data_IF_324966177808
#
_entry.id   IF_324966177808
#
_cell.length_a   1.000
_cell.length_b   1.000
_cell.length_c   1.000
_cell.angle_alpha   90.00
_cell.angle_beta   90.00
_cell.angle_gamma   90.00
#
_symmetry.space_group_name_H-M   'P 1'
#
loop_
_entity.id
_entity.type
_entity.pdbx_description
1 polymer ?
#
# COMPACT_ATOMS: atom_id res chain seq x y z
N UNK A 1 53.21 -2.46 2.65
CA UNK A 1 51.87 -1.84 2.26
C UNK A 1 51.44 -1.00 0.78
N UNK A 2 51.54 -2.09 0.11
CA UNK A 2 51.08 -1.61 -1.50
C UNK A 2 49.42 -2.21 -1.45
N UNK A 3 49.44 -3.23 -0.55
CA UNK A 3 48.41 -4.50 -1.01
C UNK A 3 46.79 -3.84 -0.21
N UNK A 4 47.08 -2.62 0.50
CA UNK A 4 45.77 -2.45 1.38
C UNK A 4 45.13 -1.15 0.34
N UNK A 5 45.73 -0.67 -0.70
CA UNK A 5 45.55 0.38 -1.42
C UNK A 5 44.76 0.05 -2.25
N UNK A 6 44.96 -1.15 -3.07
CA UNK A 6 44.28 -1.69 -4.20
C UNK A 6 43.25 -1.89 -3.26
N UNK A 7 43.13 -2.66 -3.09
CA UNK A 7 41.42 -3.30 -1.94
C UNK A 7 40.73 -2.00 -1.92
N UNK A 8 41.04 -0.39 -1.01
CA UNK A 8 40.35 -0.28 -1.14
C UNK A 8 39.51 1.00 -2.10
N UNK A 9 40.50 0.77 -3.44
CA UNK A 9 40.39 1.29 -4.62
C UNK A 9 38.99 0.37 -5.44
N UNK A 10 39.17 -1.20 -5.41
CA UNK A 10 38.13 -1.63 -5.71
C UNK A 10 37.28 -1.86 -5.12
N UNK A 11 37.19 -1.25 -3.55
CA UNK A 11 35.62 -0.94 -2.71
C UNK A 11 34.91 0.05 -3.06
N UNK A 12 35.68 1.31 -3.38
CA UNK A 12 35.38 2.61 -3.80
C UNK A 12 34.93 2.36 -5.34
N UNK A 13 35.37 1.65 -6.33
CA UNK A 13 34.49 1.69 -7.46
C UNK A 13 33.43 0.93 -7.66
N UNK A 14 33.18 -0.02 -6.64
CA UNK A 14 31.76 -0.88 -6.31
C UNK A 14 30.90 -0.21 -5.74
N UNK A 15 30.93 0.80 -4.49
CA UNK A 15 30.74 1.34 -3.29
C UNK A 15 29.88 2.79 -5.11
N UNK A 16 30.36 3.31 -5.82
CA UNK A 16 30.34 3.88 -6.43
C UNK A 16 29.34 3.35 -7.64
N UNK A 17 29.35 2.20 -8.21
CA UNK A 17 28.37 1.73 -9.36
C UNK A 17 27.17 1.63 -8.59
N UNK A 18 27.00 0.89 -7.37
CA UNK A 18 26.09 0.52 -6.79
C UNK A 18 25.16 2.12 -6.32
N UNK A 19 26.05 2.54 -5.91
CA UNK A 19 25.11 4.38 -6.06
C UNK A 19 24.19 5.30 -7.15
N UNK A 20 25.42 4.91 -7.98
CA UNK A 20 25.07 5.64 -9.71
C UNK A 20 23.84 4.84 -9.90
N UNK A 21 23.85 3.57 -9.72
CA UNK A 21 22.82 2.44 -9.99
C UNK A 21 21.09 2.65 -9.31
N UNK A 22 21.66 3.05 -8.26
CA UNK A 22 20.60 4.01 -7.05
C UNK A 22 19.81 4.82 -7.74
N UNK A 23 20.91 5.77 -7.41
CA UNK A 23 20.37 7.23 -8.09
C UNK A 23 19.46 7.25 -9.58
N UNK A 24 19.54 6.62 -10.13
CA UNK A 24 19.32 6.18 -11.53
C UNK A 24 17.28 5.74 -11.26
N UNK A 25 17.76 4.55 -10.28
CA UNK A 25 16.12 4.45 -10.14
C UNK A 25 15.70 5.34 -9.17
N UNK A 26 15.85 6.03 -8.35
CA UNK A 26 15.20 6.74 -7.53
C UNK A 26 14.98 8.03 -8.59
N UNK A 27 15.40 8.31 -9.59
CA UNK A 27 15.05 9.26 -10.54
C UNK A 27 13.63 8.59 -11.63
N UNK A 28 13.76 6.99 -12.08
CA UNK A 28 12.92 6.64 -12.55
C UNK A 28 11.71 6.29 -11.64
N UNK A 29 11.63 6.32 -10.15
CA UNK A 29 10.43 6.21 -9.20
C UNK A 29 10.27 7.48 -8.89
N UNK A 30 10.93 9.00 -9.22
CA UNK A 30 10.14 9.83 -9.08
C UNK A 30 9.56 10.44 -9.93
N UNK A 31 10.02 10.21 -11.50
CA UNK A 31 8.74 10.19 -12.62
C UNK A 31 7.82 9.59 -12.46
N UNK A 32 7.95 8.37 -12.10
CA UNK A 32 6.70 7.35 -12.33
C UNK A 32 5.88 8.07 -11.05
N UNK A 33 6.10 8.14 -10.12
CA UNK A 33 5.49 8.70 -9.09
C UNK A 33 4.72 10.10 -9.23
N UNK A 34 5.32 11.28 -10.64
CA UNK A 34 4.90 12.46 -11.03
C UNK A 34 3.78 12.18 -11.87
N UNK A 35 3.81 11.12 -13.20
CA UNK A 35 3.15 10.53 -13.91
C UNK A 35 2.02 9.82 -13.13
N UNK A 36 2.16 9.04 -11.93
CA UNK A 36 0.59 8.76 -10.55
C UNK A 36 -0.09 9.88 -10.56
N UNK A 37 0.54 10.75 -10.55
CA UNK A 37 -0.32 12.36 -9.40
C UNK A 37 -1.09 13.02 -10.55
N UNK A 38 -0.01 12.84 -11.86
CA UNK A 38 -0.86 13.20 -13.20
C UNK A 38 -2.36 12.68 -13.26
N UNK A 39 -2.78 11.29 -13.53
CA UNK A 39 -3.59 10.58 -13.29
C UNK A 39 -4.81 10.91 -12.77
N UNK A 40 -4.05 10.67 -11.71
CA UNK A 40 -4.82 11.55 -10.42
C UNK A 40 -5.32 12.76 -10.60
N UNK A 41 -4.89 13.99 -11.25
CA UNK A 41 -5.22 15.02 -11.65
C UNK A 41 -6.26 15.37 -12.61
N UNK A 42 -5.92 14.91 -13.41
CA UNK A 42 -7.09 14.10 -14.64
C UNK A 42 -8.00 13.51 -14.23
N UNK A 43 -8.32 12.64 -13.74
CA UNK A 43 -9.30 11.73 -12.64
C UNK A 43 -10.13 12.91 -12.08
N UNK A 44 -9.98 13.60 -11.66
CA UNK A 44 -10.42 14.82 -10.84
C UNK A 44 -11.06 16.30 -11.28
N UNK A 45 -10.35 16.03 -12.56
CA UNK A 45 -11.20 17.04 -13.38
C UNK A 45 -11.98 16.79 -14.60
N UNK A 46 -11.77 15.25 -14.26
CA UNK A 46 -13.14 14.49 -14.55
C UNK A 46 -14.55 14.27 -14.12
N UNK A 47 -14.40 15.25 -12.89
CA UNK A 47 -15.36 15.05 -11.35
C UNK A 47 -15.10 13.80 -10.87
N UNK A 48 -14.35 13.03 -10.81
CA UNK A 48 -14.07 11.69 -9.91
C UNK A 48 -13.27 11.80 -8.27
N UNK A 49 -14.04 11.63 -7.08
CA UNK A 49 -13.29 11.93 -6.33
C UNK A 49 -11.99 10.89 -5.88
N UNK A 50 -11.10 11.51 -6.35
CA UNK A 50 -9.59 10.74 -6.04
C UNK A 50 -9.24 9.91 -4.35
N UNK A 51 -9.88 10.38 -3.52
CA UNK A 51 -9.85 9.30 -2.11
C UNK A 51 -10.78 8.24 -2.46
N UNK A 52 -11.95 7.94 -3.20
CA UNK A 52 -12.67 6.94 -3.60
C UNK A 52 -11.23 5.98 -4.12
N UNK A 53 -10.81 6.66 -5.37
CA UNK A 53 -9.99 5.81 -6.24
C UNK A 53 -8.87 5.25 -5.14
N UNK A 54 -7.92 5.75 -4.49
CA UNK A 54 -7.28 5.60 -3.57
C UNK A 54 -7.88 4.52 -2.76
N UNK A 55 -8.82 4.77 -2.02
CA UNK A 55 -9.06 3.34 -1.63
C UNK A 55 -9.51 1.80 -2.35
N UNK A 56 -10.25 2.59 -3.51
CA UNK A 56 -10.24 1.48 -4.80
C UNK A 56 -8.78 0.52 -4.93
N UNK A 57 -8.14 1.34 -4.65
CA UNK A 57 -6.84 0.97 -5.47
C UNK A 57 -5.96 -0.24 -3.89
N UNK A 58 -6.31 0.40 -2.63
CA UNK A 58 -6.01 -0.19 -1.37
C UNK A 58 -6.63 -1.37 -1.74
N UNK A 59 -7.93 -1.58 -1.82
CA UNK A 59 -8.65 -2.57 -1.76
C UNK A 59 -8.32 -4.32 -2.68
N UNK A 60 -7.63 -2.91 -3.61
CA UNK A 60 -7.35 -4.07 -5.50
C UNK A 60 -6.00 -4.65 -5.08
N UNK A 61 -5.23 -3.89 -3.80
CA UNK A 61 -3.70 -4.35 -3.77
C UNK A 61 -4.11 -5.57 -2.51
N UNK A 62 -4.88 -5.77 -1.65
CA UNK A 62 -5.09 -6.81 -0.73
C UNK A 62 -5.39 -8.12 -1.57
N UNK A 63 -4.94 -9.24 -0.75
CA UNK A 63 -5.48 -10.46 -1.35
C UNK A 63 -6.95 -10.90 -1.38
N UNK A 64 -7.19 -11.20 -1.97
CA UNK A 64 -8.56 -11.51 -2.38
C UNK A 64 -9.49 -12.31 -1.56
N UNK A 65 -8.62 -13.34 -1.10
CA UNK A 65 -9.37 -14.26 -0.25
C UNK A 65 -9.61 -13.92 1.40
N UNK A 66 -8.48 -13.49 1.59
CA UNK A 66 -8.58 -12.12 3.02
C UNK A 66 -9.48 -11.17 2.95
N UNK A 67 -9.72 -10.69 1.70
CA UNK A 67 -10.20 -9.41 1.70
C UNK A 67 -12.03 -10.54 1.79
N UNK A 68 -12.53 -10.79 1.12
CA UNK A 68 -13.83 -12.11 1.04
C UNK A 68 -13.70 -12.84 2.53
N UNK A 69 -13.09 -12.96 3.48
CA UNK A 69 -13.33 -13.63 4.58
C UNK A 69 -13.50 -12.17 5.35
N UNK A 70 -12.70 -10.85 5.98
CA UNK A 70 -13.23 -9.98 6.15
C UNK A 70 -14.21 -9.09 6.10
N UNK A 71 -14.86 -9.24 4.81
CA UNK A 71 -16.45 -8.51 4.53
C UNK A 71 -17.54 -9.57 4.82
N UNK A 72 -17.34 -10.97 5.13
CA UNK A 72 -18.20 -12.23 5.35
C UNK A 72 -17.99 -11.78 7.08
N UNK A 73 -17.15 -11.43 7.82
CA UNK A 73 -16.56 -11.29 9.19
C UNK A 73 -17.77 -10.48 9.42
N UNK A 74 -17.47 -8.87 8.90
CA UNK A 74 -18.21 -7.42 9.08
C UNK A 74 -19.44 -7.74 8.87
N UNK A 75 -20.11 -8.35 8.00
CA UNK A 75 -21.83 -8.69 7.52
C UNK A 75 -22.40 -9.58 8.74
N UNK A 76 -21.46 -10.28 9.42
CA UNK A 76 -21.91 -11.03 10.47
C UNK A 76 -22.30 -10.07 11.78
N UNK A 77 -20.88 -9.45 11.81
CA UNK A 77 -20.93 -8.25 12.95
C UNK A 77 -22.01 -7.03 12.75
N UNK A 78 -22.52 -6.73 11.82
CA UNK A 78 -23.30 -5.74 11.60
C UNK A 78 -24.33 -5.91 12.08
N UNK A 79 -25.07 -7.41 11.26
CA UNK A 79 -26.00 -7.71 11.82
C UNK A 79 -26.22 -8.28 13.22
N UNK A 80 -25.16 -8.85 13.80
CA UNK A 80 -25.41 -8.63 15.00
C UNK A 80 -25.49 -7.16 16.02
N UNK A 81 -25.07 -6.22 15.49
CA UNK A 81 -25.30 -4.88 16.37
C UNK A 81 -26.43 -4.22 15.63
N UNK A 82 -27.58 -4.90 14.48
CA UNK A 82 -28.60 -3.95 14.38
C UNK A 82 -29.72 -5.10 14.46
N UNK A 83 -29.23 -6.24 15.07
CA UNK A 83 -30.25 -7.17 15.61
C UNK A 83 -30.23 -6.32 17.45
N UNK A 84 -31.83 -6.71 16.99
CA UNK A 84 -32.75 -6.59 18.61
C UNK A 84 -31.88 -6.96 20.11
N UNK A 85 -31.87 -6.28 20.72
CA UNK A 85 -30.97 -6.81 22.33
C UNK A 85 -32.11 -7.86 22.30
N UNK A 86 -31.58 -8.96 22.59
CA UNK A 86 -31.71 -10.15 22.87
C UNK A 86 -33.41 -10.10 24.40
N UNK A 87 -34.72 -10.01 23.82
CA UNK A 87 -35.61 -9.67 25.49
C UNK A 87 -34.99 -10.45 26.60
N UNK A 88 -34.85 -9.74 27.72
CA UNK A 88 -34.35 -9.85 29.48
C UNK A 88 -35.25 -11.28 29.51
N UNK A 89 -34.36 -12.65 29.30
CA UNK A 89 -35.06 -14.00 28.93
C UNK A 89 -35.54 -13.74 30.77
N UNK A 90 -36.87 -13.65 30.76
CA UNK A 90 -37.94 -13.31 32.18
C UNK A 90 -37.08 -14.37 32.69
N UNK A 91 -36.70 -14.68 34.32
CA UNK A 91 -36.06 -15.59 34.88
C UNK A 91 -37.26 -16.85 34.73
N UNK A 92 -37.18 -17.94 34.24
CA UNK A 92 -38.59 -18.81 34.38
C UNK A 92 -38.04 -19.41 35.39
N UNK A 93 -39.25 -18.41 36.63
CA UNK A 93 -39.66 -19.36 37.85
C UNK A 93 -40.17 -20.73 38.12
#
# INVERSE_FOLDING_TARGET
MADSIDTVGVAGERIRTIIERIERVEEEIKDLMEGKKEIFAEAKSEGLDVKVLKEILKLRKQDKDERDEQETLLEVYLRAMDAPAPAPMAEAA
#
